data_IF_671045309031
#
_entry.id   IF_671045309031
#
_cell.length_a   1.000
_cell.length_b   1.000
_cell.length_c   1.000
_cell.angle_alpha   90.00
_cell.angle_beta   90.00
_cell.angle_gamma   90.00
#
_symmetry.space_group_name_H-M   'P 1'
#
loop_
_entity.id
_entity.type
_entity.pdbx_description
1 polymer ?
#
# COMPACT_ATOMS: atom_id res chain seq x y z
N UNK A 1 -5.68 9.89 24.85
CA UNK A 1 -4.72 11.32 24.00
C UNK A 1 -5.19 10.49 22.16
N UNK A 2 -6.53 11.25 21.86
CA UNK A 2 -7.07 10.39 20.50
C UNK A 2 -6.44 11.90 19.37
N UNK A 3 -5.14 12.27 19.81
CA UNK A 3 -4.48 13.01 18.83
C UNK A 3 -4.00 12.63 17.37
N UNK A 4 -4.69 12.48 16.53
CA UNK A 4 -4.83 12.21 14.82
C UNK A 4 -3.12 13.38 14.36
N UNK A 5 -2.47 12.78 14.48
CA UNK A 5 -1.68 13.48 13.32
C UNK A 5 -1.59 13.05 12.05
N UNK A 6 -1.59 14.74 11.29
CA UNK A 6 -1.45 14.47 10.15
C UNK A 6 -0.10 14.29 9.11
N UNK A 7 0.75 13.05 8.40
CA UNK A 7 1.60 12.90 7.98
C UNK A 7 1.69 13.07 6.96
N UNK A 8 0.93 13.91 6.20
CA UNK A 8 0.73 13.87 4.61
C UNK A 8 2.26 14.52 4.17
N UNK A 9 2.43 15.66 4.60
CA UNK A 9 3.51 16.56 3.80
C UNK A 9 4.74 15.67 4.32
N UNK A 10 4.84 14.41 5.30
CA UNK A 10 5.96 14.16 5.50
C UNK A 10 6.08 12.87 4.46
N UNK A 11 5.18 12.27 4.06
CA UNK A 11 5.05 11.28 2.90
C UNK A 11 5.19 11.49 1.74
N UNK A 12 4.94 13.21 1.56
CA UNK A 12 4.95 13.50 0.10
C UNK A 12 6.66 14.40 -0.40
N UNK A 13 7.41 14.37 1.28
CA UNK A 13 9.02 14.81 1.35
C UNK A 13 9.73 13.49 1.22
N UNK A 14 8.99 12.12 1.42
CA UNK A 14 10.32 11.20 2.31
C UNK A 14 9.95 9.84 1.36
N UNK A 15 8.37 9.77 0.58
CA UNK A 15 8.49 8.69 -0.13
C UNK A 15 8.52 8.76 -1.25
N UNK A 16 9.67 8.05 -1.93
CA UNK A 16 9.77 7.78 -3.60
C UNK A 16 8.52 8.43 -4.24
N UNK A 17 8.61 8.40 -5.63
CA UNK A 17 7.82 8.90 -6.37
C UNK A 17 7.26 7.43 -6.98
N UNK A 18 7.86 6.53 -6.67
CA UNK A 18 7.60 4.93 -7.47
C UNK A 18 6.48 4.67 -5.94
N UNK A 19 6.80 4.89 -4.99
CA UNK A 19 6.08 4.62 -3.56
C UNK A 19 4.71 5.75 -3.73
N UNK A 20 4.93 6.86 -3.95
CA UNK A 20 3.60 7.53 -4.00
C UNK A 20 2.77 7.14 -5.27
N UNK A 21 2.98 6.67 -6.53
CA UNK A 21 2.38 6.00 -7.58
C UNK A 21 1.83 4.67 -6.98
N UNK A 22 2.46 3.99 -6.10
CA UNK A 22 1.79 2.82 -5.55
C UNK A 22 0.61 3.09 -4.92
N UNK A 23 0.84 4.16 -4.06
CA UNK A 23 -0.28 4.61 -3.17
C UNK A 23 -1.76 4.85 -3.74
N UNK A 24 -1.47 5.39 -4.70
CA UNK A 24 -2.22 6.77 -6.00
C UNK A 24 -3.12 5.18 -6.84
N UNK A 25 -2.22 4.46 -6.73
CA UNK A 25 -2.99 2.93 -7.37
C UNK A 25 -3.91 2.50 -6.92
N UNK A 26 -3.18 2.11 -6.06
CA UNK A 26 -3.84 1.19 -4.44
C UNK A 26 -5.16 2.11 -3.79
N UNK A 27 -5.31 3.04 -3.63
CA UNK A 27 -6.42 4.00 -3.64
C UNK A 27 -7.39 3.96 -5.25
N UNK A 28 -7.26 4.15 -5.95
CA UNK A 28 -7.24 4.12 -7.30
C UNK A 28 -8.19 2.47 -7.36
N UNK A 29 -7.83 1.62 -7.12
CA UNK A 29 -8.09 -0.16 -7.50
C UNK A 29 -9.36 -0.14 -5.70
N UNK A 30 -9.34 0.75 -4.43
CA UNK A 30 -9.94 0.56 -3.96
C UNK A 30 -11.17 1.40 -4.26
N UNK A 31 -11.49 2.16 -4.80
CA UNK A 31 -12.17 2.43 -5.44
C UNK A 31 -13.68 2.33 -5.83
N UNK A 32 -14.74 2.17 -4.94
CA UNK A 32 -15.85 1.55 -5.08
C UNK A 32 -16.16 0.15 -3.93
N UNK A 33 -15.14 -0.05 -3.26
CA UNK A 33 -14.31 -1.11 -2.30
C UNK A 33 -15.70 -0.31 -1.08
N UNK A 34 -16.73 -1.48 -0.37
CA UNK A 34 -16.65 -1.29 1.11
C UNK A 34 -15.33 -2.01 2.21
N UNK A 35 -14.18 -0.84 1.70
CA UNK A 35 -12.73 -0.68 2.32
C UNK A 35 -12.30 0.29 3.07
N UNK A 36 -11.04 -0.02 4.15
CA UNK A 36 -10.33 1.11 4.88
C UNK A 36 -8.93 0.50 4.33
N UNK A 37 -7.85 1.31 3.53
CA UNK A 37 -6.64 1.10 2.97
C UNK A 37 -6.03 1.63 4.25
N UNK A 38 -4.95 0.58 4.93
CA UNK A 38 -3.91 1.53 5.61
C UNK A 38 -2.45 1.22 5.51
N UNK A 39 -1.38 2.38 5.63
CA UNK A 39 0.18 1.69 5.51
C UNK A 39 0.51 1.50 6.52
N UNK A 40 1.01 0.38 7.26
CA UNK A 40 1.51 0.04 8.39
C UNK A 40 2.86 -0.62 8.44
N UNK A 41 3.60 -1.16 9.29
CA UNK A 41 4.68 -1.48 9.75
C UNK A 41 6.26 -0.91 9.09
N UNK A 42 6.90 -1.36 9.01
CA UNK A 42 8.10 -0.50 8.48
C UNK A 42 8.18 0.92 7.90
N UNK A 43 7.44 0.91 6.99
CA UNK A 43 8.03 2.32 6.47
C UNK A 43 6.85 3.37 7.56
N UNK A 44 6.03 3.05 8.08
CA UNK A 44 5.24 3.89 9.17
C UNK A 44 6.59 4.69 10.23
N UNK A 45 7.12 3.41 10.73
CA UNK A 45 8.41 3.94 11.27
C UNK A 45 9.51 5.12 10.83
N UNK A 46 9.57 4.45 9.68
CA UNK A 46 11.02 5.10 8.89
C UNK A 46 10.31 6.30 8.40
N UNK A 47 9.35 6.34 8.16
CA UNK A 47 8.52 7.94 8.28
C UNK A 47 8.92 9.21 9.16
N UNK A 48 8.33 8.38 10.12
CA UNK A 48 8.30 8.95 11.37
C UNK A 48 9.89 9.61 12.22
N UNK A 49 10.98 8.52 11.98
CA UNK A 49 12.39 8.41 12.17
C UNK A 49 13.30 9.55 10.99
N UNK A 50 12.55 9.53 9.84
CA UNK A 50 13.28 10.71 8.71
C UNK A 50 13.68 9.40 7.97
N UNK A 51 13.55 8.65 8.17
CA UNK A 51 14.47 7.31 6.52
C UNK A 51 13.57 7.33 5.42
N UNK A 52 14.48 6.89 4.52
CA UNK A 52 13.53 6.58 3.43
C UNK A 52 13.72 5.18 3.46
N UNK A 53 12.24 4.82 2.93
CA UNK A 53 11.55 3.62 3.31
C UNK A 53 11.45 2.89 1.79
N UNK A 54 11.40 1.78 1.17
CA UNK A 54 11.26 1.38 -0.07
C UNK A 54 10.04 -0.26 0.06
N UNK A 55 9.94 -0.70 1.22
CA UNK A 55 9.06 -1.71 0.95
C UNK A 55 7.70 -1.06 1.67
N UNK A 56 6.47 -1.11 0.83
CA UNK A 56 5.22 -0.83 0.74
C UNK A 56 4.55 -2.34 1.66
N UNK A 57 3.72 -2.03 3.08
CA UNK A 57 2.82 -2.70 3.42
C UNK A 57 1.77 -2.50 3.85
N UNK A 58 0.52 -3.16 3.10
CA UNK A 58 -0.68 -2.16 3.31
C UNK A 58 -1.72 -3.18 3.25
N UNK A 59 -2.32 -2.91 4.89
CA UNK A 59 -3.61 -3.61 5.05
C UNK A 59 -4.36 -2.89 4.75
N UNK A 60 -5.81 -4.05 4.41
CA UNK A 60 -7.35 -3.83 3.98
C UNK A 60 -8.11 -3.98 4.76
N UNK A 61 -8.94 -3.00 5.69
CA UNK A 61 -10.09 -3.69 6.19
C UNK A 61 -10.89 -3.85 5.24
N UNK A 62 -11.44 -4.85 4.67
CA UNK A 62 -12.13 -5.73 3.61
C UNK A 62 -11.54 -6.84 3.12
N UNK A 63 -11.55 -7.08 1.76
CA UNK A 63 -10.92 -8.13 0.58
C UNK A 63 -9.79 -7.72 0.52
N UNK A 64 -8.46 -7.83 0.41
CA UNK A 64 -7.18 -7.56 0.22
C UNK A 64 -6.95 -8.13 -1.07
N UNK A 65 -7.38 -9.79 -1.27
CA UNK A 65 -7.05 -10.18 -2.31
C UNK A 65 -7.57 -9.62 -3.89
N UNK A 66 -9.39 -9.09 -3.61
CA UNK A 66 -9.42 -8.29 -4.67
C UNK A 66 -9.02 -7.17 -4.90
N UNK A 67 -8.74 -6.42 -4.04
CA UNK A 67 -8.28 -5.02 -3.61
C UNK A 67 -6.62 -4.88 -4.56
N UNK A 68 -5.81 -6.40 -4.43
CA UNK A 68 -4.52 -6.26 -5.37
C UNK A 68 -4.51 -7.41 -6.59
N UNK A 69 -6.07 -8.03 -6.76
CA UNK A 69 -6.71 -8.05 -8.47
C UNK A 69 -6.83 -7.28 -9.10
N UNK A 70 -7.25 -5.86 -9.00
CA UNK A 70 -7.82 -4.78 -9.05
C UNK A 70 -6.46 -3.68 -9.10
N UNK A 71 -5.70 -3.96 -8.53
CA UNK A 71 -4.27 -3.71 -8.95
C UNK A 71 -3.56 -3.69 -9.95
N UNK A 72 -3.42 -5.27 -9.55
CA UNK A 72 -2.62 -5.96 -10.98
C UNK A 72 -3.21 -5.61 -12.24
N UNK A 73 -4.95 -5.51 -12.33
CA UNK A 73 -5.27 -5.01 -13.58
C UNK A 73 -4.93 -3.70 -14.07
N UNK A 74 -5.00 -2.29 -13.25
CA UNK A 74 -5.01 -1.63 -13.52
C UNK A 74 -3.34 -1.51 -14.35
N UNK A 75 -2.60 -2.34 -13.46
CA UNK A 75 -1.18 -2.39 -13.52
C UNK A 75 -0.28 -2.86 -14.62
N UNK A 76 -0.74 -4.07 -14.87
CA UNK A 76 -0.37 -5.76 -15.69
C UNK A 76 0.43 -5.72 -15.00
N UNK A 77 0.82 -5.93 -12.91
CA UNK A 77 0.95 -6.54 -12.40
C UNK A 77 0.81 -8.10 -11.95
N UNK A 78 1.60 -8.95 -11.90
CA UNK A 78 1.71 -10.49 -11.14
C UNK A 78 1.39 -10.05 -10.00
N UNK A 79 0.20 -10.96 -9.86
CA UNK A 79 -0.38 -10.93 -8.00
C UNK A 79 -0.27 -12.39 -7.79
N UNK A 80 0.73 -12.92 -7.02
CA UNK A 80 0.54 -13.86 -6.35
C UNK A 80 -0.40 -14.04 -4.86
N UNK A 81 -1.21 -15.30 -4.72
CA UNK A 81 -2.58 -15.09 -3.89
C UNK A 81 -2.16 -15.87 -2.29
N UNK A 82 -2.20 -15.99 -1.05
CA UNK A 82 -1.66 -16.61 -0.23
C UNK A 82 -3.29 -16.96 0.88
N UNK A 83 -4.12 -17.70 -0.09
CA UNK A 83 -5.68 -18.05 0.76
C UNK A 83 -5.41 -18.56 1.96
N UNK A 84 -4.22 -19.13 2.39
CA UNK A 84 -4.19 -19.41 3.73
C UNK A 84 -4.16 -18.30 4.63
N UNK A 85 -3.78 -17.70 4.52
CA UNK A 85 -3.56 -15.94 5.18
C UNK A 85 -4.33 -14.95 4.91
N UNK A 86 -5.14 -15.76 3.71
CA UNK A 86 -5.83 -14.51 2.89
C UNK A 86 -5.14 -13.16 2.69
N UNK A 87 -3.70 -13.15 2.32
CA UNK A 87 -2.91 -12.08 1.90
C UNK A 87 -2.61 -12.15 0.36
N UNK A 88 -2.42 -11.46 -0.48
CA UNK A 88 -1.91 -11.59 -1.98
C UNK A 88 -0.96 -10.21 -1.76
N UNK A 89 0.28 -10.76 -2.62
CA UNK A 89 1.29 -10.07 -3.26
C UNK A 89 1.51 -9.44 -4.70
N UNK A 90 1.59 -7.84 -5.03
CA UNK A 90 1.22 -8.12 -6.40
C UNK A 90 2.99 -7.65 -6.66
N UNK A 91 3.49 -8.13 -7.64
CA UNK A 91 4.81 -7.77 -8.29
C UNK A 91 4.89 -6.61 -9.60
N UNK A 92 5.64 -5.50 -9.31
CA UNK A 92 5.02 -4.61 -10.83
C UNK A 92 6.23 -3.92 -10.67
N UNK A 93 7.03 -3.21 -12.01
CA UNK A 93 7.91 -2.80 -11.95
C UNK A 93 9.34 -3.09 -10.75
N UNK A 94 9.50 -4.54 -10.75
CA UNK A 94 10.40 -4.58 -9.52
C UNK A 94 10.78 -4.59 -8.34
N UNK A 95 9.25 -3.86 -7.90
CA UNK A 95 8.66 -4.32 -6.68
C UNK A 95 7.95 -5.54 -6.13
N UNK A 96 7.98 -5.38 -4.66
CA UNK A 96 6.83 -6.41 -4.08
C UNK A 96 5.69 -5.35 -3.28
N UNK A 97 4.64 -5.57 -3.50
CA UNK A 97 3.60 -4.82 -2.63
C UNK A 97 2.78 -5.88 -2.13
N UNK A 98 2.84 -5.61 -0.77
CA UNK A 98 2.46 -6.51 0.54
C UNK A 98 1.26 -6.55 1.06
#
# INVERSE_FOLDING_TARGET
>A
MNDVTNLSEMMKARLSDESQEILTISVRAAAGMDANLYLVGGIVRDLLLGRKSYDLDLVVEGDAIALAARFADITGGKITVHSRFRTATVKWRGRSID
#
